data_IF_034017408245
#
_entry.id   IF_034017408245
#
_cell.length_a   1.000
_cell.length_b   1.000
_cell.length_c   1.000
_cell.angle_alpha   90.00
_cell.angle_beta   90.00
_cell.angle_gamma   90.00
#
_symmetry.space_group_name_H-M   'P 1'
#
loop_
_entity.id
_entity.type
_entity.pdbx_description
1 polymer ?
#
# COMPACT_ATOMS: atom_id res chain seq x y z
N UNK A 1 99.55 -22.35 6.71
CA UNK A 1 99.33 -20.96 6.86
C UNK A 1 98.30 -20.86 6.37
N UNK A 2 96.68 -20.70 7.40
CA UNK A 2 95.24 -20.06 6.79
C UNK A 2 95.07 -19.48 7.79
N UNK A 3 94.36 -18.09 7.77
CA UNK A 3 94.51 -17.15 8.91
C UNK A 3 93.34 -17.40 9.76
N UNK A 4 93.12 -17.24 10.99
CA UNK A 4 91.90 -17.39 12.17
C UNK A 4 91.16 -16.03 12.17
N UNK A 5 89.96 -16.03 11.80
CA UNK A 5 88.82 -14.93 11.75
C UNK A 5 87.59 -15.47 12.47
N UNK A 6 87.38 -17.02 12.91
CA UNK A 6 86.22 -17.21 12.63
C UNK A 6 86.15 -17.63 14.42
N UNK A 7 86.64 -16.53 15.53
CA UNK A 7 86.07 -17.24 16.78
C UNK A 7 85.77 -15.61 17.76
N UNK A 8 84.57 -14.41 17.18
CA UNK A 8 83.77 -13.98 17.34
C UNK A 8 82.37 -13.70 17.78
N UNK A 9 81.71 -15.22 17.22
CA UNK A 9 80.50 -15.26 17.53
C UNK A 9 79.65 -15.84 18.84
N UNK A 10 81.02 -16.95 19.81
CA UNK A 10 80.17 -17.87 20.29
C UNK A 10 80.04 -17.41 21.95
N UNK A 11 80.07 -15.91 22.40
CA UNK A 11 80.01 -15.29 23.56
C UNK A 11 79.08 -14.35 23.99
N UNK A 12 77.94 -14.46 23.58
CA UNK A 12 77.04 -13.47 24.00
C UNK A 12 75.41 -13.75 24.27
N UNK A 13 75.02 -15.08 24.26
CA UNK A 13 74.02 -16.09 24.23
C UNK A 13 73.45 -16.72 25.57
N UNK A 14 74.03 -15.82 26.81
CA UNK A 14 74.22 -16.32 28.17
C UNK A 14 73.90 -15.69 29.22
N UNK A 15 73.03 -14.28 28.85
CA UNK A 15 72.21 -13.31 29.78
C UNK A 15 71.30 -12.71 29.14
N UNK A 16 70.33 -12.92 29.97
CA UNK A 16 69.06 -12.34 29.60
C UNK A 16 68.06 -12.81 29.08
N UNK A 17 67.24 -13.87 29.45
CA UNK A 17 65.97 -14.38 29.88
C UNK A 17 65.74 -15.03 30.74
N UNK A 18 65.33 -13.98 31.50
CA UNK A 18 64.71 -14.36 33.31
C UNK A 18 63.08 -14.10 32.51
N UNK A 19 62.87 -15.32 32.69
CA UNK A 19 61.21 -15.11 31.94
C UNK A 19 60.29 -14.82 33.15
N UNK A 20 60.11 -13.19 33.16
CA UNK A 20 58.99 -12.76 33.90
C UNK A 20 57.70 -13.16 34.19
N UNK A 21 57.67 -13.97 34.83
CA UNK A 21 55.96 -14.96 34.72
C UNK A 21 55.52 -13.98 35.48
N UNK A 22 54.50 -13.50 33.92
CA UNK A 22 53.06 -12.49 33.95
C UNK A 22 51.98 -13.10 34.60
N UNK A 23 51.76 -12.78 35.92
CA UNK A 23 51.16 -13.53 36.42
C UNK A 23 49.22 -13.13 35.45
N UNK A 24 48.49 -14.75 35.58
CA UNK A 24 47.22 -14.04 34.60
C UNK A 24 46.46 -14.21 35.40
N UNK A 25 45.88 -12.98 35.40
CA UNK A 25 45.23 -12.06 36.75
C UNK A 25 44.34 -12.51 36.15
N UNK A 26 43.39 -13.67 36.61
CA UNK A 26 42.17 -14.95 36.87
C UNK A 26 41.08 -13.80 37.44
N UNK A 27 40.35 -12.88 36.03
CA UNK A 27 39.24 -12.57 36.50
C UNK A 27 37.91 -13.36 36.66
N UNK A 28 37.63 -12.84 38.57
CA UNK A 28 36.61 -13.79 38.45
C UNK A 28 35.45 -13.20 37.75
N UNK A 29 34.68 -14.41 37.81
CA UNK A 29 33.76 -14.98 36.50
C UNK A 29 32.56 -14.12 38.11
N UNK A 30 32.03 -13.11 37.66
CA UNK A 30 30.78 -12.22 38.48
C UNK A 30 30.04 -13.12 37.64
N UNK A 31 28.96 -13.87 37.89
CA UNK A 31 27.80 -14.65 37.84
C UNK A 31 27.18 -14.04 37.39
N UNK A 32 26.78 -12.88 37.03
CA UNK A 32 25.55 -11.67 36.00
C UNK A 32 24.99 -12.46 35.07
N UNK A 33 25.28 -13.25 34.37
CA UNK A 33 25.18 -13.55 33.06
C UNK A 33 23.72 -14.55 32.88
N UNK A 34 23.11 -14.73 33.98
CA UNK A 34 21.77 -15.29 33.70
C UNK A 34 20.79 -14.40 33.78
N UNK A 35 21.27 -13.14 34.98
CA UNK A 35 20.18 -12.17 34.75
C UNK A 35 20.54 -11.12 33.32
N UNK A 36 21.81 -10.77 32.93
CA UNK A 36 22.04 -10.37 31.35
C UNK A 36 21.23 -10.92 30.59
N UNK A 37 21.33 -11.72 30.43
CA UNK A 37 20.21 -12.91 29.31
C UNK A 37 18.82 -13.06 29.74
N UNK A 38 18.19 -12.61 30.94
CA UNK A 38 17.17 -12.71 30.73
C UNK A 38 16.81 -11.51 30.98
N UNK A 39 17.29 -10.06 31.22
CA UNK A 39 17.03 -8.97 30.89
C UNK A 39 17.11 -8.49 29.01
N UNK A 40 17.70 -9.18 28.41
CA UNK A 40 18.34 -8.97 27.17
C UNK A 40 16.93 -9.85 26.41
N UNK A 41 16.38 -10.85 26.45
CA UNK A 41 15.55 -11.59 26.03
C UNK A 41 14.28 -10.81 26.56
N UNK A 42 14.34 -10.13 27.66
CA UNK A 42 12.88 -9.15 27.79
C UNK A 42 12.96 -7.72 27.12
N UNK A 43 14.09 -7.34 26.64
CA UNK A 43 14.06 -5.96 25.63
C UNK A 43 14.14 -6.78 24.67
N UNK A 44 14.60 -7.77 24.18
CA UNK A 44 13.67 -8.25 22.44
C UNK A 44 12.69 -8.34 22.70
N UNK A 45 12.34 -9.35 23.65
CA UNK A 45 10.26 -9.35 23.42
C UNK A 45 9.38 -8.03 23.31
N UNK A 46 9.92 -7.30 23.91
CA UNK A 46 9.55 -5.78 23.71
C UNK A 46 9.84 -4.95 22.31
N UNK A 47 10.82 -5.16 21.85
CA UNK A 47 11.18 -4.64 20.30
C UNK A 47 10.63 -5.52 19.38
N UNK A 48 10.06 -6.60 19.88
CA UNK A 48 9.46 -7.53 18.47
C UNK A 48 8.20 -6.87 18.65
N UNK A 49 7.78 -7.07 19.74
CA UNK A 49 5.98 -6.44 19.50
C UNK A 49 5.59 -4.98 19.22
N UNK A 50 6.78 -4.31 19.16
CA UNK A 50 6.96 -2.74 18.61
C UNK A 50 6.67 -2.93 17.60
N UNK A 51 7.83 -4.12 16.77
CA UNK A 51 7.98 -4.06 15.21
C UNK A 51 6.81 -4.64 14.92
N UNK A 52 5.91 -5.73 15.70
CA UNK A 52 4.58 -6.46 14.95
C UNK A 52 3.66 -5.27 14.97
N UNK A 53 3.62 -4.77 15.94
CA UNK A 53 2.13 -3.12 15.55
C UNK A 53 2.84 -2.46 14.64
N UNK A 54 3.93 -2.34 14.19
CA UNK A 54 4.38 -1.10 12.80
C UNK A 54 3.65 -2.01 12.06
N UNK A 55 4.53 -3.20 11.76
CA UNK A 55 4.02 -4.02 10.46
C UNK A 55 1.80 -4.39 10.27
N UNK A 56 1.53 -4.34 10.77
CA UNK A 56 -0.27 -3.93 10.92
C UNK A 56 -0.57 -3.29 10.91
N UNK A 57 0.29 -1.98 11.35
CA UNK A 57 -0.36 -0.56 10.88
C UNK A 57 0.21 -0.45 9.34
N UNK A 58 1.24 -0.95 8.67
CA UNK A 58 1.66 -0.71 7.53
C UNK A 58 1.25 -1.73 6.56
N UNK A 59 0.51 -2.86 7.04
CA UNK A 59 -0.57 -3.39 6.37
C UNK A 59 -1.69 -3.07 5.51
N UNK A 60 -1.70 -2.49 6.72
CA UNK A 60 -3.57 -1.34 6.77
C UNK A 60 -3.44 -0.26 5.67
N UNK A 61 -2.30 0.50 5.66
CA UNK A 61 -2.29 1.59 5.17
C UNK A 61 -2.32 1.26 3.50
N UNK A 62 -1.34 0.18 3.69
CA UNK A 62 -0.92 -0.25 1.89
C UNK A 62 -2.24 -0.58 1.39
N UNK A 63 -3.28 -1.54 2.04
CA UNK A 63 -4.79 -2.15 1.82
C UNK A 63 -5.71 -0.69 1.56
N UNK A 64 -5.73 0.61 2.35
CA UNK A 64 -6.44 1.52 1.98
C UNK A 64 -5.72 2.34 0.33
N UNK A 65 -4.45 2.36 0.24
CA UNK A 65 -4.26 2.75 -0.69
C UNK A 65 -4.21 2.49 -1.58
N UNK A 66 -3.92 0.82 -1.87
CA UNK A 66 -4.36 -0.06 -3.30
C UNK A 66 -6.22 0.12 -2.97
N UNK A 67 -7.18 0.28 -2.54
CA UNK A 67 -8.55 0.11 -2.85
C UNK A 67 -8.87 1.66 -2.92
N UNK A 68 -7.86 3.41 -2.84
CA UNK A 68 -8.08 4.21 -3.48
C UNK A 68 -7.47 4.69 -4.69
N UNK A 69 -6.30 3.58 -4.92
CA UNK A 69 -5.62 3.03 -6.49
C UNK A 69 -6.57 2.54 -7.41
N UNK A 70 -7.62 1.59 -6.77
CA UNK A 70 -8.57 0.77 -7.49
C UNK A 70 -9.97 1.56 -8.04
N UNK A 71 -10.15 2.71 -6.86
CA UNK A 71 -11.51 3.47 -7.16
C UNK A 71 -11.01 4.82 -8.25
N UNK A 72 -10.02 5.15 -8.62
CA UNK A 72 -8.89 5.89 -9.33
C UNK A 72 -9.26 4.78 -10.30
N UNK A 73 -8.46 3.77 -10.66
CA UNK A 73 -9.01 3.30 -11.72
C UNK A 73 -10.65 2.98 -12.60
N UNK A 74 -11.34 2.39 -11.57
CA UNK A 74 -12.64 2.11 -11.97
C UNK A 74 -13.23 3.38 -12.06
N UNK A 75 -13.16 4.69 -11.73
CA UNK A 75 -13.22 5.46 -12.38
C UNK A 75 -13.01 6.16 -13.80
N UNK A 76 -11.84 5.48 -14.46
CA UNK A 76 -11.18 5.74 -15.54
C UNK A 76 -11.97 4.66 -16.66
N UNK A 77 -12.06 3.31 -15.99
CA UNK A 77 -13.31 2.17 -17.11
C UNK A 77 -14.53 2.63 -17.39
N UNK A 78 -14.77 3.45 -16.15
CA UNK A 78 -16.43 3.96 -16.70
C UNK A 78 -16.43 4.88 -17.42
N UNK A 79 -15.38 5.96 -17.61
CA UNK A 79 -15.16 7.24 -18.79
C UNK A 79 -14.71 6.42 -19.87
N UNK A 80 -13.81 5.63 -20.04
CA UNK A 80 -13.37 4.85 -21.34
C UNK A 80 -14.92 4.01 -21.82
N UNK A 81 -15.61 3.32 -21.08
CA UNK A 81 -16.88 3.04 -21.37
C UNK A 81 -18.19 3.48 -22.24
N UNK A 82 -18.20 4.90 -21.36
CA UNK A 82 -18.57 6.19 -21.79
C UNK A 82 -18.77 6.46 -23.25
N UNK A 83 -17.09 7.09 -23.09
CA UNK A 83 -16.58 7.10 -24.57
C UNK A 83 -16.94 6.19 -25.51
N UNK A 84 -16.47 5.04 -25.19
CA UNK A 84 -16.33 4.42 -26.45
C UNK A 84 -18.23 3.80 -26.66
N UNK A 85 -19.30 3.86 -25.63
CA UNK A 85 -20.63 4.48 -26.09
C UNK A 85 -21.10 5.71 -26.42
N UNK A 86 -20.66 6.34 -26.60
CA UNK A 86 -21.07 7.71 -27.39
C UNK A 86 -21.75 7.99 -28.58
N UNK A 87 -23.11 7.63 -28.88
CA UNK A 87 -23.95 7.77 -29.82
C UNK A 87 -23.90 9.21 -30.84
N UNK A 88 -24.57 9.36 -31.75
CA UNK A 88 -24.77 10.70 -32.25
C UNK A 88 -26.06 10.55 -32.32
N UNK A 89 -26.96 11.38 -31.95
CA UNK A 89 -28.50 11.44 -31.66
C UNK A 89 -28.94 11.41 -32.99
N UNK A 90 -28.29 12.02 -34.29
CA UNK A 90 -28.48 12.52 -35.22
C UNK A 90 -28.73 11.47 -36.44
N UNK A 91 -28.39 10.02 -35.71
CA UNK A 91 -28.26 9.21 -36.69
C UNK A 91 -27.85 9.34 -38.38
N UNK A 92 -27.13 10.07 -38.27
CA UNK A 92 -26.20 10.61 -40.03
C UNK A 92 -25.28 9.55 -39.15
N UNK A 93 -23.74 9.22 -40.65
CA UNK A 93 -22.68 9.08 -40.28
C UNK A 93 -22.21 10.59 -40.69
N UNK A 94 -21.80 11.11 -39.56
CA UNK A 94 -20.94 12.22 -40.21
C UNK A 94 -20.77 13.14 -38.64
N UNK A 95 -19.42 12.93 -38.40
CA UNK A 95 -18.14 13.84 -37.70
C UNK A 95 -18.45 13.58 -36.50
N UNK A 96 -17.19 13.54 -36.00
CA UNK A 96 -16.87 13.56 -34.05
C UNK A 96 -17.91 14.82 -33.44
N UNK A 97 -18.69 15.98 -34.51
CA UNK A 97 -18.79 17.28 -33.28
C UNK A 97 -20.01 16.95 -32.97
N UNK A 98 -20.70 15.42 -32.74
CA UNK A 98 -21.90 15.75 -32.72
C UNK A 98 -22.01 14.41 -31.88
N UNK A 99 -21.16 13.74 -31.05
CA UNK A 99 -21.63 12.63 -30.25
C UNK A 99 -21.85 13.28 -28.37
N UNK A 100 -22.70 12.80 -28.64
CA UNK A 100 -23.59 12.65 -26.84
C UNK A 100 -23.06 11.29 -26.03
N UNK A 101 -23.59 12.09 -24.95
CA UNK A 101 -23.19 11.12 -23.57
C UNK A 101 -24.76 10.72 -23.60
N UNK A 102 -24.73 9.47 -23.61
CA UNK A 102 -26.54 8.60 -23.55
C UNK A 102 -26.42 8.88 -22.17
N UNK A 103 -27.90 9.56 -21.98
CA UNK A 103 -29.14 10.09 -21.01
C UNK A 103 -28.63 9.18 -20.12
N UNK A 104 -29.14 7.72 -20.14
CA UNK A 104 -28.95 6.50 -19.05
C UNK A 104 -27.70 6.70 -18.40
N UNK A 105 -26.82 7.76 -18.57
CA UNK A 105 -25.22 7.27 -18.11
C UNK A 105 -25.55 8.56 -17.02
N UNK A 106 -26.06 9.92 -17.67
CA UNK A 106 -26.09 11.53 -17.21
C UNK A 106 -27.04 11.46 -15.75
N UNK A 107 -28.06 10.66 -15.90
CA UNK A 107 -28.77 10.54 -14.87
C UNK A 107 -28.69 9.71 -13.96
N UNK A 108 -28.24 8.46 -14.06
CA UNK A 108 -28.51 7.48 -13.27
C UNK A 108 -27.89 7.92 -11.43
N UNK A 109 -27.54 9.11 -11.24
CA UNK A 109 -27.89 9.41 -10.00
C UNK A 109 -26.70 8.54 -8.96
N UNK A 110 -26.92 9.18 -7.79
CA UNK A 110 -26.04 8.03 -6.56
C UNK A 110 -26.84 6.79 -6.88
N UNK A 111 -25.69 5.65 -7.11
CA UNK A 111 -26.11 4.14 -6.72
C UNK A 111 -25.26 3.52 -6.05
N UNK A 112 -25.95 3.18 -4.79
CA UNK A 112 -24.73 2.18 -3.75
C UNK A 112 -25.08 0.90 -4.26
N UNK A 113 -23.75 0.11 -3.64
CA UNK A 113 -23.97 -1.81 -4.10
C UNK A 113 -25.08 -2.61 -3.59
N UNK A 114 -25.80 -1.73 -2.18
CA UNK A 114 -27.18 -2.27 -2.02
C UNK A 114 -28.27 -2.13 -2.54
N UNK A 115 -28.17 -1.01 -3.97
CA UNK A 115 -29.50 -0.95 -4.31
C UNK A 115 -29.72 -1.85 -5.60
N UNK A 116 -30.95 -1.75 -5.85
CA UNK A 116 -31.89 -2.51 -7.06
C UNK A 116 -31.55 -1.43 -7.92
N UNK A 117 -30.52 -1.82 -8.91
CA UNK A 117 -30.58 -1.19 -10.24
C UNK A 117 -31.62 -2.37 -10.97
N UNK A 118 -32.09 -1.15 -11.37
CA UNK A 118 -33.25 -2.09 -12.33
C UNK A 118 -32.54 -2.23 -13.92
N UNK A 119 -33.15 -3.84 -14.41
CA UNK A 119 -31.86 -3.70 -15.56
C UNK A 119 -32.82 -3.13 -16.59
N UNK A 120 -32.39 -2.56 -17.44
CA UNK A 120 -32.57 -2.14 -18.65
C UNK A 120 -31.83 -3.03 -19.55
N UNK A 121 -32.76 -3.25 -20.48
CA UNK A 121 -32.35 -3.37 -21.90
C UNK A 121 -31.10 -2.81 -23.27
N UNK A 122 -30.73 -1.86 -22.26
CA UNK A 122 -29.53 -0.91 -22.79
C UNK A 122 -28.50 -0.86 -22.20
N UNK A 123 -27.51 -0.83 -23.53
CA UNK A 123 -25.77 -0.80 -23.19
C UNK A 123 -25.27 0.12 -21.83
N UNK A 124 -25.47 1.37 -22.15
CA UNK A 124 -25.16 1.66 -20.72
C UNK A 124 -25.59 1.28 -19.23
N UNK A 125 -26.99 0.84 -19.10
CA UNK A 125 -27.00 0.31 -18.08
C UNK A 125 -26.55 -0.80 -17.80
N UNK A 126 -26.38 -1.68 -19.23
CA UNK A 126 -25.27 -3.25 -18.62
C UNK A 126 -24.04 -2.60 -17.58
N UNK A 127 -23.48 -1.67 -18.76
CA UNK A 127 -21.86 -0.95 -18.34
C UNK A 127 -22.01 -0.61 -16.65
N UNK A 128 -23.27 0.35 -16.61
CA UNK A 128 -23.27 0.92 -14.79
C UNK A 128 -23.18 -0.39 -14.13
N UNK A 129 -24.33 -1.50 -14.32
CA UNK A 129 -24.33 -2.49 -13.63
C UNK A 129 -23.13 -3.57 -13.46
N UNK A 130 -22.66 -3.28 -14.50
CA UNK A 130 -20.89 -4.18 -14.75
C UNK A 130 -19.91 -3.74 -13.32
N UNK A 131 -19.74 -2.13 -13.86
CA UNK A 131 -18.91 -1.14 -13.37
C UNK A 131 -19.42 -1.46 -11.55
N UNK A 132 -20.82 -1.16 -11.08
CA UNK A 132 -20.92 -1.55 -9.80
C UNK A 132 -21.00 -2.88 -9.14
N UNK A 133 -20.70 -3.84 -10.04
CA UNK A 133 -20.09 -5.18 -9.40
C UNK A 133 -18.76 -5.24 -9.36
N UNK A 134 -17.97 -4.53 -10.30
CA UNK A 134 -16.63 -4.03 -9.58
C UNK A 134 -16.20 -3.21 -8.69
N UNK A 135 -17.09 -2.33 -8.28
CA UNK A 135 -17.32 -1.71 -6.56
C UNK A 135 -17.33 -2.33 -5.69
N UNK A 136 -18.24 -3.18 -6.12
CA UNK A 136 -18.57 -4.38 -4.68
C UNK A 136 -17.52 -5.23 -4.82
N UNK A 137 -16.67 -5.39 -5.88
CA UNK A 137 -15.92 -6.81 -5.76
C UNK A 137 -14.30 -6.31 -5.09
N UNK A 138 -14.08 -4.57 -5.27
CA UNK A 138 -12.89 -4.60 -5.46
C UNK A 138 -12.86 -3.36 -3.90
N UNK A 139 -13.75 -2.87 -3.80
CA UNK A 139 -14.01 -1.54 -2.58
C UNK A 139 -14.65 -2.13 -1.33
N UNK A 140 -15.53 -2.81 -1.47
CA UNK A 140 -16.06 -4.33 -0.79
C UNK A 140 -17.84 -3.79 -0.80
N UNK A 141 -18.34 -4.75 -0.24
CA UNK A 141 -20.04 -5.03 -0.11
C UNK A 141 -20.64 -4.31 1.00
N UNK A 142 -20.42 -2.97 0.85
CA UNK A 142 -21.09 -2.25 1.94
C UNK A 142 -22.25 -1.56 1.20
N UNK A 143 -23.04 -1.07 1.81
CA UNK A 143 -24.33 0.27 1.39
C UNK A 143 -23.66 1.53 1.04
N UNK A 144 -22.34 1.52 1.74
CA UNK A 144 -21.47 2.64 1.54
C UNK A 144 -21.15 2.95 0.44
N UNK A 145 -20.31 2.16 0.09
CA UNK A 145 -20.02 1.74 -1.59
C UNK A 145 -21.02 1.67 -2.77
N UNK A 146 -20.59 3.51 -2.94
CA UNK A 146 -21.41 3.99 -4.41
C UNK A 146 -20.63 4.87 -5.13
N UNK A 147 -21.52 4.50 -6.77
CA UNK A 147 -20.93 4.98 -7.88
C UNK A 147 -21.74 6.33 -8.05
N UNK A 148 -21.23 7.29 -8.13
CA UNK A 148 -22.20 8.48 -9.28
C UNK A 148 -21.71 8.90 -10.73
N UNK A 149 -22.52 9.31 -11.66
CA UNK A 149 -22.29 9.44 -13.23
C UNK A 149 -23.02 11.03 -12.85
N UNK A 150 -22.70 12.34 -13.06
CA UNK A 150 -23.38 13.32 -13.47
C UNK A 150 -22.69 13.99 -15.22
N UNK A 151 -23.31 13.86 -15.83
CA UNK A 151 -22.71 14.69 -17.35
C UNK A 151 -23.38 16.18 -17.61
N UNK A 152 -22.93 17.23 -17.92
CA UNK A 152 -23.48 18.15 -18.29
C UNK A 152 -22.32 18.59 -19.51
N UNK A 153 -23.68 18.37 -21.15
CA UNK A 153 -23.10 18.43 -22.21
C UNK A 153 -21.88 17.28 -22.47
N UNK A 154 -20.75 17.20 -22.69
CA UNK A 154 -20.29 16.17 -22.94
C UNK A 154 -18.91 16.10 -21.76
N UNK A 155 -19.10 17.05 -20.38
CA UNK A 155 -18.23 17.74 -19.35
C UNK A 155 -18.78 16.16 -18.16
N UNK A 156 -18.57 14.81 -17.70
CA UNK A 156 -18.63 14.30 -17.07
C UNK A 156 -18.11 14.16 -15.96
N UNK A 157 -18.47 13.45 -14.98
CA UNK A 157 -18.35 13.74 -13.60
C UNK A 157 -18.68 12.97 -12.55
N UNK A 158 -17.30 11.79 -12.73
CA UNK A 158 -17.27 10.59 -12.07
C UNK A 158 -17.38 10.62 -10.63
N UNK A 159 -18.00 10.25 -9.47
CA UNK A 159 -17.68 10.23 -8.05
C UNK A 159 -17.66 8.90 -7.29
N UNK A 160 -17.00 8.48 -7.04
CA UNK A 160 -16.83 7.07 -6.11
C UNK A 160 -16.82 7.32 -4.54
N UNK A 161 -17.35 6.63 -3.60
CA UNK A 161 -17.89 6.82 -2.66
C UNK A 161 -17.50 5.34 -2.23
N UNK A 162 -16.54 5.26 -1.03
CA UNK A 162 -16.70 3.88 -0.48
C UNK A 162 -16.05 4.01 1.15
N UNK A 163 -16.05 2.68 1.75
CA UNK A 163 -16.24 3.07 3.44
C UNK A 163 -15.07 2.49 3.80
N UNK A 164 -13.57 2.86 4.19
CA UNK A 164 -12.43 2.31 4.76
C UNK A 164 -12.36 2.84 6.09
N UNK A 165 -13.19 2.77 7.47
CA UNK A 165 -12.55 2.70 8.45
C UNK A 165 -11.33 1.30 8.59
N UNK A 166 -11.01 0.97 8.13
CA UNK A 166 -9.76 -0.13 8.19
C UNK A 166 -8.72 0.18 7.97
N UNK A 167 -8.34 1.31 7.33
CA UNK A 167 -7.20 2.08 6.99
C UNK A 167 -6.48 3.33 7.78
N UNK A 168 -7.97 3.58 9.10
CA UNK A 168 -7.46 5.05 9.52
C UNK A 168 -7.50 4.29 11.25
N UNK A 169 -6.27 5.08 11.67
CA UNK A 169 -5.93 4.87 12.91
C UNK A 169 -7.04 5.77 14.12
N UNK A 170 -7.55 6.48 13.94
CA UNK A 170 -8.00 7.89 14.13
C UNK A 170 -9.05 8.43 14.15
N UNK A 171 -10.49 7.56 13.99
CA UNK A 171 -11.49 8.19 13.97
C UNK A 171 -12.36 7.85 14.94
N UNK A 172 -13.12 8.52 16.13
CA UNK A 172 -13.96 8.37 16.82
C UNK A 172 -15.39 8.17 16.11
N UNK A 173 -15.43 7.00 16.56
CA UNK A 173 -17.01 6.54 15.54
C UNK A 173 -17.72 7.38 14.73
N UNK A 174 -16.87 7.94 13.91
CA UNK A 174 -17.62 8.90 12.53
C UNK A 174 -17.55 7.53 10.93
N UNK A 175 -18.12 7.73 10.92
CA UNK A 175 -18.30 7.26 9.12
C UNK A 175 -16.89 8.17 8.28
N UNK A 176 -16.39 6.59 8.23
CA UNK A 176 -14.96 7.52 6.85
C UNK A 176 -15.19 7.10 5.57
N UNK A 177 -16.18 7.87 5.03
CA UNK A 177 -16.27 7.97 3.64
C UNK A 177 -15.01 8.89 3.19
N UNK A 178 -14.43 7.47 2.21
CA UNK A 178 -13.46 8.16 0.94
C UNK A 178 -14.61 8.50 0.18
N UNK A 179 -13.33 9.92 -0.84
CA UNK A 179 -14.25 9.87 -2.11
C UNK A 179 -13.08 10.17 -3.04
N UNK A 180 -13.34 10.06 -4.24
CA UNK A 180 -12.37 10.04 -5.35
C UNK A 180 -13.51 10.82 -6.59
N UNK A 181 -13.13 11.97 -7.13
CA UNK A 181 -13.87 12.41 -8.28
C UNK A 181 -12.64 12.53 -8.97
N UNK A 182 -13.42 12.41 -10.63
CA UNK A 182 -13.05 13.18 -11.90
C UNK A 182 -13.80 12.99 -12.56
N UNK A 183 -13.02 14.70 -12.97
CA UNK A 183 -14.01 15.51 -14.04
C UNK A 183 -13.03 15.44 -15.46
N UNK A 184 -14.10 14.49 -16.33
CA UNK A 184 -13.46 14.62 -17.72
C UNK A 184 -14.44 14.79 -18.78
N UNK A 185 -13.54 15.44 -20.05
CA UNK A 185 -14.15 15.77 -21.13
C UNK A 185 -14.47 14.24 -21.75
N UNK A 186 -15.83 13.80 -22.77
CA UNK A 186 -15.56 12.92 -23.44
C UNK A 186 -15.65 12.94 -24.78
#
# INVERSE_FOLDING_TARGET
>A
MAPPQFRKYVNNVTGMFTMKTIPLQSSRQTGSSLLEVMISVFILAFGLLGIAGMQISSLRTTQSSLERSQAVFLTHTILDAMRANMTNPSGLPSDLSGLEVKEDYANAGKICVGDTVSIGDDLARADLNWWLGLLKTNLGDGDKTCGQVECEDNLCTVTIEWDDRRGEVNQTGGEVINTVKNRSLL
#
